data_IF_045230789465
#
_entry.id   IF_045230789465
#
_cell.length_a   1.000
_cell.length_b   1.000
_cell.length_c   1.000
_cell.angle_alpha   90.00
_cell.angle_beta   90.00
_cell.angle_gamma   90.00
#
_symmetry.space_group_name_H-M   'P 1'
#
loop_
_entity.id
_entity.type
_entity.pdbx_description
1 polymer ?
#
# COMPACT_ATOMS: atom_id res chain seq x y z
N UNK A 1 -23.87 -44.77 -1.64
CA UNK A 1 -23.00 -44.05 -0.32
C UNK A 1 -22.54 -43.01 -0.58
N UNK A 2 -22.96 -41.67 -0.17
CA UNK A 2 -22.46 -40.51 -0.08
C UNK A 2 -20.97 -40.31 0.15
N UNK A 3 -20.24 -39.82 -1.03
CA UNK A 3 -18.85 -39.88 -0.90
C UNK A 3 -18.20 -39.00 1.09
N UNK A 4 -18.11 -39.22 1.67
CA UNK A 4 -17.44 -38.67 2.42
C UNK A 4 -16.61 -37.11 2.51
N UNK A 5 -16.88 -36.17 3.49
CA UNK A 5 -16.13 -34.80 3.13
C UNK A 5 -14.90 -35.14 3.72
N UNK A 6 -14.23 -35.15 3.31
CA UNK A 6 -12.27 -35.56 3.55
C UNK A 6 -11.70 -33.98 3.89
N UNK A 7 -10.95 -33.47 5.12
CA UNK A 7 -9.81 -32.40 5.30
C UNK A 7 -8.85 -32.73 5.94
N UNK A 8 -7.94 -32.64 4.67
CA UNK A 8 -6.46 -33.02 5.45
C UNK A 8 -5.32 -31.87 5.32
N UNK A 9 -4.34 -31.76 6.20
CA UNK A 9 -3.39 -30.54 6.07
C UNK A 9 -2.53 -31.28 4.74
N UNK A 10 -2.09 -30.94 3.34
CA UNK A 10 -1.27 -31.17 2.63
C UNK A 10 -0.15 -30.27 2.11
N UNK A 11 1.24 -30.58 1.87
CA UNK A 11 2.17 -29.49 1.55
C UNK A 11 1.88 -29.62 -0.25
N UNK A 12 1.89 -28.31 -0.63
CA UNK A 12 1.29 -28.24 -2.29
C UNK A 12 2.68 -28.10 -2.76
N UNK A 13 3.11 -28.58 -3.65
CA UNK A 13 4.26 -28.26 -4.88
C UNK A 13 3.85 -27.99 -5.74
N UNK A 14 4.58 -26.76 -6.82
CA UNK A 14 4.37 -26.76 -7.67
C UNK A 14 3.52 -27.47 -8.79
N UNK A 15 4.49 -28.66 -8.71
CA UNK A 15 3.51 -29.63 -9.59
C UNK A 15 2.70 -30.23 -9.22
N UNK A 16 2.23 -30.54 -7.84
CA UNK A 16 0.87 -30.82 -7.18
C UNK A 16 -0.45 -29.33 -7.41
N UNK A 17 0.61 -28.07 -7.28
CA UNK A 17 -0.51 -27.11 -8.14
C UNK A 17 -0.80 -27.03 -9.30
N UNK A 18 -0.15 -27.51 -10.16
CA UNK A 18 -0.54 -27.22 -11.66
C UNK A 18 -1.84 -28.59 -11.83
N UNK A 19 -1.56 -30.04 -11.58
CA UNK A 19 -2.33 -30.67 -11.44
C UNK A 19 -3.77 -30.89 -10.78
N UNK A 20 -3.60 -30.00 -9.44
CA UNK A 20 -4.71 -29.54 -8.97
C UNK A 20 -5.74 -28.41 -9.79
N UNK A 21 -4.69 -27.44 -10.52
CA UNK A 21 -5.35 -26.48 -11.55
C UNK A 21 -5.98 -27.22 -12.52
N UNK A 22 -5.72 -28.49 -13.32
CA UNK A 22 -6.35 -28.95 -14.01
C UNK A 22 -7.81 -29.10 -13.92
N UNK A 23 -8.25 -29.36 -12.47
CA UNK A 23 -9.12 -29.71 -12.31
C UNK A 23 -10.30 -27.62 -11.90
N UNK A 24 -9.49 -27.05 -12.53
CA UNK A 24 -10.04 -25.67 -12.55
C UNK A 24 -11.45 -25.38 -13.31
N UNK A 25 -12.36 -25.61 -13.10
CA UNK A 25 -13.39 -25.32 -14.43
C UNK A 25 -14.77 -24.53 -13.57
N UNK A 26 -14.68 -23.16 -14.55
CA UNK A 26 -16.24 -22.01 -13.62
C UNK A 26 -15.50 -21.63 -12.58
N UNK A 27 -14.33 -21.63 -12.26
CA UNK A 27 -14.00 -20.39 -11.35
C UNK A 27 -14.07 -19.01 -11.77
N UNK A 28 -14.30 -17.68 -10.59
CA UNK A 28 -13.77 -16.84 -11.19
C UNK A 28 -12.64 -16.12 -11.76
N UNK A 29 -12.63 -14.86 -12.51
CA UNK A 29 -11.77 -14.66 -12.97
C UNK A 29 -10.24 -14.34 -12.22
N UNK A 30 -9.00 -14.44 -12.84
CA UNK A 30 -8.10 -14.58 -12.10
C UNK A 30 -7.48 -13.51 -12.11
N UNK A 31 -7.25 -12.66 -10.59
CA UNK A 31 -6.56 -11.80 -10.37
C UNK A 31 -4.84 -11.46 -10.23
N UNK A 32 -3.82 -11.15 -11.37
CA UNK A 32 -3.01 -11.35 -11.13
C UNK A 32 -1.94 -10.73 -9.74
N UNK A 33 -2.52 -9.58 -9.30
CA UNK A 33 -2.55 -8.65 -8.61
C UNK A 33 -2.59 -9.59 -7.26
N UNK A 34 -3.30 -10.63 -6.86
CA UNK A 34 -3.46 -11.59 -5.78
C UNK A 34 -2.55 -12.62 -6.05
N UNK A 35 -2.58 -13.32 -7.16
CA UNK A 35 -1.29 -14.22 -7.34
C UNK A 35 -0.22 -13.51 -7.27
N UNK A 36 0.34 -12.59 -7.67
CA UNK A 36 1.79 -11.87 -7.07
C UNK A 36 1.85 -11.61 -6.10
N UNK A 37 1.02 -11.17 -4.97
CA UNK A 37 0.69 -10.70 -3.46
C UNK A 37 1.12 -11.86 -3.11
N UNK A 38 0.40 -12.88 -2.88
CA UNK A 38 0.31 -14.07 -2.45
C UNK A 38 1.73 -14.57 -3.15
N UNK A 39 2.11 -15.45 -4.19
CA UNK A 39 3.57 -14.97 -4.42
C UNK A 39 4.74 -14.99 -3.96
N UNK A 40 4.77 -13.11 -3.72
CA UNK A 40 5.47 -12.83 -2.65
C UNK A 40 5.01 -13.37 -0.91
N UNK A 41 4.42 -12.97 -0.30
CA UNK A 41 4.05 -13.57 0.81
C UNK A 41 4.89 -15.31 0.87
N UNK A 42 4.40 -16.54 0.07
CA UNK A 42 5.35 -17.66 0.20
C UNK A 42 6.52 -17.18 0.00
N UNK A 43 7.13 -16.52 -0.48
CA UNK A 43 8.68 -16.52 -0.85
C UNK A 43 9.44 -15.90 0.11
N UNK A 44 8.80 -15.20 1.05
CA UNK A 44 8.86 -14.22 2.11
C UNK A 44 9.45 -15.22 3.14
N UNK A 45 8.49 -15.81 2.95
CA UNK A 45 7.99 -17.26 4.48
C UNK A 45 7.05 -16.31 5.28
N UNK A 46 6.22 -15.45 4.26
CA UNK A 46 4.75 -14.44 5.14
C UNK A 46 3.78 -15.68 5.54
N UNK A 47 3.45 -16.22 4.76
CA UNK A 47 2.36 -17.32 4.83
C UNK A 47 2.46 -17.92 5.83
N UNK A 48 1.28 -17.84 6.64
CA UNK A 48 0.42 -18.75 7.73
C UNK A 48 0.13 -19.61 7.95
N UNK A 49 -0.37 -20.73 7.90
CA UNK A 49 -1.19 -21.65 8.10
C UNK A 49 -2.59 -21.28 9.25
N UNK A 50 -3.08 -21.00 8.61
CA UNK A 50 -4.64 -20.10 8.90
C UNK A 50 -5.96 -20.78 9.22
N UNK A 51 -5.97 -21.89 8.83
CA UNK A 51 -7.53 -23.11 8.52
C UNK A 51 -7.95 -22.45 7.01
N UNK A 52 -7.65 -21.54 5.94
CA UNK A 52 -7.67 -21.41 4.97
C UNK A 52 -7.68 -22.61 4.36
N UNK A 53 -8.10 -23.13 3.48
CA UNK A 53 -8.52 -24.31 2.66
C UNK A 53 -8.63 -24.63 0.85
N UNK A 54 -7.69 -25.12 0.56
CA UNK A 54 -8.59 -25.65 -0.81
C UNK A 54 -9.54 -26.44 -0.30
N UNK A 55 -10.55 -26.38 -1.88
CA UNK A 55 -11.80 -26.71 -1.54
C UNK A 55 -11.90 -27.57 -2.90
N UNK A 56 -12.05 -28.46 -2.93
CA UNK A 56 -13.00 -29.46 -3.79
C UNK A 56 -13.89 -30.44 -3.58
N UNK A 57 -15.11 -30.40 -5.37
CA UNK A 57 -16.30 -30.89 -4.99
C UNK A 57 -16.30 -32.38 -5.00
N UNK A 58 -17.23 -33.03 -5.23
CA UNK A 58 -17.38 -33.95 -5.13
C UNK A 58 -17.19 -35.03 -6.57
N UNK A 59 -17.07 -34.18 -7.59
CA UNK A 59 -16.67 -34.40 -9.14
C UNK A 59 -15.30 -34.33 -9.58
N UNK A 60 -14.07 -33.91 -8.15
CA UNK A 60 -13.04 -33.52 -8.17
C UNK A 60 -12.77 -31.61 -8.26
N UNK A 61 -14.09 -31.29 -9.20
CA UNK A 61 -13.68 -29.76 -9.74
C UNK A 61 -13.35 -29.26 -8.45
N UNK A 62 -12.51 -27.89 -8.82
CA UNK A 62 -12.15 -27.11 -7.64
C UNK A 62 -12.43 -26.10 -7.60
N UNK A 63 -13.24 -25.87 -6.33
CA UNK A 63 -14.03 -24.65 -5.72
C UNK A 63 -13.76 -23.91 -5.67
N UNK A 64 -12.60 -23.41 -4.92
CA UNK A 64 -11.53 -22.25 -4.09
C UNK A 64 -10.20 -22.74 -4.64
N UNK A 65 -9.18 -21.53 -4.29
CA UNK A 65 -8.61 -21.78 -3.93
C UNK A 65 -7.39 -21.31 -4.85
N UNK A 66 -8.28 -21.41 -6.03
CA UNK A 66 -7.13 -21.33 -7.31
C UNK A 66 -5.98 -20.36 -7.58
N UNK A 67 -5.94 -18.99 -6.89
CA UNK A 67 -5.02 -18.10 -6.53
C UNK A 67 -3.92 -18.54 -5.89
N UNK A 68 -4.53 -19.11 -4.92
CA UNK A 68 -3.69 -19.66 -3.76
C UNK A 68 -2.51 -20.76 -4.36
N UNK A 69 -3.07 -21.66 -5.36
CA UNK A 69 -2.70 -22.59 -6.59
C UNK A 69 -1.29 -21.76 -7.58
N UNK A 70 -2.20 -21.06 -8.12
CA UNK A 70 -1.35 -20.00 -8.95
C UNK A 70 -0.10 -19.52 -8.04
N UNK A 71 -0.38 -19.02 -7.16
CA UNK A 71 1.09 -18.31 -6.97
C UNK A 71 2.22 -19.41 -5.82
N UNK A 72 2.02 -20.50 -5.49
CA UNK A 72 2.39 -21.66 -5.31
C UNK A 72 3.53 -21.95 -6.63
N UNK A 73 3.44 -21.86 -7.79
CA UNK A 73 3.57 -22.17 -9.34
C UNK A 73 4.65 -20.83 -9.24
N UNK A 74 4.04 -20.23 -9.18
CA UNK A 74 4.28 -18.03 -9.29
C UNK A 74 5.73 -17.88 -8.19
N UNK A 75 5.54 -18.76 -7.13
CA UNK A 75 6.73 -18.31 -5.85
C UNK A 75 8.00 -19.87 -6.20
N UNK A 76 7.35 -20.61 -7.13
CA UNK A 76 8.23 -21.80 -7.11
C UNK A 76 9.17 -22.24 -5.88
N UNK A 77 7.68 -22.30 -4.89
CA UNK A 77 8.05 -22.88 -3.42
C UNK A 77 6.99 -23.46 -3.02
N UNK A 78 6.88 -24.70 -2.43
CA UNK A 78 5.73 -25.33 -1.62
C UNK A 78 5.05 -24.85 -0.69
N UNK A 79 3.90 -25.24 -0.40
CA UNK A 79 2.73 -24.42 0.63
C UNK A 79 2.15 -25.58 1.25
N UNK A 80 2.33 -25.23 2.85
CA UNK A 80 1.20 -26.05 3.36
C UNK A 80 0.20 -25.53 4.13
N UNK A 81 -1.37 -26.29 3.42
CA UNK A 81 -2.79 -25.73 3.39
C UNK A 81 -3.33 -26.92 3.72
N UNK A 82 -4.35 -26.15 4.37
CA UNK A 82 -5.52 -27.35 4.42
C UNK A 82 -6.19 -27.83 2.90
N UNK A 83 -6.60 -28.97 2.76
CA UNK A 83 -7.62 -29.17 1.17
C UNK A 83 -8.85 -29.93 1.83
N UNK A 84 -9.84 -29.34 1.79
CA UNK A 84 -11.17 -30.25 1.59
C UNK A 84 -11.73 -30.89 0.73
N UNK A 85 -11.92 -32.32 0.06
CA UNK A 85 -12.24 -33.07 -0.93
C UNK A 85 -14.15 -32.90 -0.47
N UNK A 86 -14.70 -33.14 -1.69
CA UNK A 86 -16.29 -34.32 -1.26
C UNK A 86 -16.92 -32.88 -1.23
N UNK A 87 -16.81 -31.60 -1.09
CA UNK A 87 -18.22 -30.70 -1.10
C UNK A 87 -19.21 -30.88 -2.05
N UNK A 88 -20.28 -30.50 -1.80
CA UNK A 88 -21.45 -30.33 -2.68
C UNK A 88 -21.19 -29.22 -3.66
N UNK A 89 -21.25 -29.16 -4.95
CA UNK A 89 -20.97 -28.29 -5.54
C UNK A 89 -21.64 -26.87 -5.38
N UNK A 90 -22.91 -26.58 -4.89
CA UNK A 90 -23.43 -25.49 -4.33
C UNK A 90 -22.78 -24.46 -3.42
N UNK A 91 -22.04 -25.29 -2.62
CA UNK A 91 -21.67 -24.68 -1.49
C UNK A 91 -20.48 -23.38 -2.24
N UNK A 92 -19.74 -23.65 -3.70
CA UNK A 92 -19.15 -22.36 -3.92
C UNK A 92 -20.05 -20.95 -3.97
N UNK A 93 -21.22 -21.10 -4.05
CA UNK A 93 -22.36 -19.76 -3.86
C UNK A 93 -21.83 -18.98 -2.54
N UNK A 94 -21.41 -19.86 -1.78
CA UNK A 94 -21.50 -19.30 -0.18
C UNK A 94 -19.99 -19.28 0.49
N UNK A 95 -19.24 -19.81 -0.46
CA UNK A 95 -17.99 -19.12 -0.30
C UNK A 95 -17.41 -17.54 -0.17
N UNK A 96 -16.54 -17.54 0.59
CA UNK A 96 -15.53 -15.85 0.42
C UNK A 96 -16.55 -15.03 0.97
N UNK A 97 -17.83 -15.04 1.59
CA UNK A 97 -19.09 -14.48 1.59
C UNK A 97 -18.88 -13.06 2.68
N UNK A 98 -17.62 -13.54 3.96
CA UNK A 98 -17.47 -12.65 4.98
C UNK A 98 -16.58 -11.81 4.25
N UNK A 99 -16.08 -10.89 4.95
CA UNK A 99 -15.38 -9.21 4.84
C UNK A 99 -13.68 -9.77 5.72
N UNK A 100 -13.30 -9.65 4.06
CA UNK A 100 -11.48 -9.18 4.51
C UNK A 100 -11.27 -8.45 5.30
N UNK A 101 -10.42 -8.88 6.35
CA UNK A 101 -9.39 -8.35 7.54
C UNK A 101 -8.73 -7.29 6.58
N UNK A 102 -8.66 -5.99 7.07
CA UNK A 102 -7.72 -4.82 6.65
C UNK A 102 -6.55 -4.86 7.56
N UNK A 103 -5.31 -4.53 6.57
CA UNK A 103 -4.26 -3.56 7.68
C UNK A 103 -4.52 -3.06 9.39
N UNK A 104 -5.93 -2.03 8.63
CA UNK A 104 -6.21 -1.80 9.98
C UNK A 104 -6.77 -2.54 10.75
N UNK A 105 -7.27 -3.31 10.50
CA UNK A 105 -8.32 -4.10 11.76
C UNK A 105 -6.98 -5.44 11.92
N UNK A 106 -6.47 -5.61 11.57
CA UNK A 106 -5.21 -6.64 12.29
C UNK A 106 -4.32 -5.97 13.24
N UNK A 107 -3.93 -4.20 12.79
CA UNK A 107 -3.52 -3.46 13.52
C UNK A 107 -4.19 -3.12 14.89
N UNK A 108 -5.07 -2.70 14.95
CA UNK A 108 -6.25 -3.07 15.84
C UNK A 108 -6.07 -4.44 16.52
N UNK A 109 -6.21 -5.23 16.26
CA UNK A 109 -5.95 -6.38 17.23
C UNK A 109 -4.58 -6.70 17.58
N UNK A 110 -3.45 -6.33 17.21
CA UNK A 110 -2.34 -5.98 17.95
C UNK A 110 -2.45 -4.85 19.01
N UNK A 111 -3.64 -4.20 19.51
CA UNK A 111 -4.21 -3.06 19.95
C UNK A 111 -2.98 -1.46 20.02
N UNK A 112 -2.86 -1.31 18.55
CA UNK A 112 -2.24 -0.79 18.65
C UNK A 112 -3.42 1.00 17.97
N UNK A 113 -3.23 2.19 18.75
CA UNK A 113 -3.75 3.17 18.47
C UNK A 113 -4.08 4.05 16.77
N UNK A 114 -5.15 4.28 16.53
CA UNK A 114 -5.50 4.71 15.05
C UNK A 114 -5.44 3.67 14.19
N UNK A 115 -5.30 2.59 14.11
CA UNK A 115 -4.85 1.28 13.36
C UNK A 115 -4.83 1.70 11.70
N UNK A 116 -6.09 2.49 11.58
CA UNK A 116 -6.51 2.42 10.00
C UNK A 116 -5.69 3.92 9.83
N UNK A 117 -5.49 4.73 9.99
CA UNK A 117 -4.44 6.01 9.83
C UNK A 117 -2.90 5.38 9.92
N UNK A 118 -2.57 4.57 11.21
CA UNK A 118 -1.35 3.96 10.94
C UNK A 118 -1.00 3.11 9.56
N UNK A 119 -1.87 2.35 9.22
CA UNK A 119 -2.09 1.23 7.89
C UNK A 119 -1.49 1.82 7.26
N UNK A 120 -2.50 3.11 6.51
CA UNK A 120 -2.49 3.91 5.42
C UNK A 120 -1.31 4.87 5.35
N UNK A 121 -0.92 5.16 6.68
CA UNK A 121 0.53 6.30 6.65
C UNK A 121 1.41 5.71 6.40
N UNK A 122 1.47 4.06 7.46
CA UNK A 122 2.86 3.42 7.52
C UNK A 122 3.00 2.66 6.12
N UNK A 123 2.35 2.11 5.21
CA UNK A 123 2.50 1.99 3.40
C UNK A 123 2.94 3.03 2.97
N UNK A 124 2.25 4.31 2.85
CA UNK A 124 2.68 5.30 2.00
C UNK A 124 4.32 5.42 2.53
N UNK A 125 4.61 5.66 3.77
CA UNK A 125 6.32 5.38 3.78
C UNK A 125 7.13 4.76 3.75
N UNK A 126 6.33 3.25 3.73
CA UNK A 126 7.03 2.07 3.38
C UNK A 126 7.65 2.45 2.09
N UNK A 127 6.31 2.88 0.94
CA UNK A 127 6.76 2.94 -0.40
C UNK A 127 7.68 4.11 -0.64
N UNK A 128 8.02 4.96 0.02
CA UNK A 128 8.97 6.14 -0.14
C UNK A 128 10.22 6.07 0.28
N UNK A 129 10.33 4.84 1.31
CA UNK A 129 11.49 4.89 1.69
C UNK A 129 12.26 3.64 0.99
N UNK A 130 11.63 2.65 0.71
CA UNK A 130 12.13 1.50 -0.50
C UNK A 130 12.28 1.57 -1.65
N UNK A 131 11.45 2.66 -2.19
CA UNK A 131 11.21 2.69 -3.81
C UNK A 131 11.40 4.35 -4.19
N UNK A 132 11.52 4.87 -3.49
CA UNK A 132 11.45 6.69 -3.71
C UNK A 132 9.93 6.96 -3.72
N UNK A 133 10.13 8.34 -3.52
CA UNK A 133 8.92 8.96 -3.62
C UNK A 133 8.00 9.09 -4.84
N UNK A 134 8.76 8.74 -6.10
CA UNK A 134 7.55 8.63 -7.41
C UNK A 134 6.94 7.42 -7.20
N UNK A 135 7.61 6.34 -6.63
CA UNK A 135 6.96 5.05 -6.46
C UNK A 135 5.59 4.96 -5.52
N UNK A 136 5.84 6.13 -4.57
CA UNK A 136 4.74 5.46 -3.47
C UNK A 136 4.04 7.00 -4.21
N UNK A 137 4.21 7.70 -4.71
CA UNK A 137 3.32 8.99 -5.40
C UNK A 137 1.72 8.18 -6.82
N UNK A 138 3.12 7.56 -7.27
CA UNK A 138 2.07 6.34 -8.31
C UNK A 138 1.29 5.08 -7.67
N UNK A 139 1.68 5.20 -5.98
CA UNK A 139 0.91 4.08 -5.44
C UNK A 139 0.49 2.58 -6.36
N UNK A 140 1.15 2.45 -7.21
CA UNK A 140 0.40 1.39 -8.26
C UNK A 140 1.27 -0.35 -7.10
N UNK A 141 2.28 -0.08 -6.56
CA UNK A 141 2.59 -1.66 -5.48
C UNK A 141 1.97 -1.61 -4.29
N UNK A 142 1.87 -2.59 -4.17
CA UNK A 142 0.41 -3.55 -3.13
C UNK A 142 1.68 -4.38 -2.06
N UNK A 143 2.27 -3.99 -1.78
CA UNK A 143 3.24 -4.26 -0.26
C UNK A 143 2.35 -5.54 0.38
N UNK A 144 3.39 -6.42 0.81
CA UNK A 144 2.44 -7.45 1.85
C UNK A 144 1.86 -6.98 3.22
N UNK A 145 0.86 -7.64 3.69
CA UNK A 145 1.10 -7.18 4.94
C UNK A 145 2.03 -7.58 6.19
N UNK A 146 2.50 -8.77 6.14
CA UNK A 146 3.40 -9.08 6.42
C UNK A 146 4.93 -7.95 6.30
N UNK A 147 4.96 -7.44 5.22
CA UNK A 147 6.35 -6.19 4.55
C UNK A 147 5.92 -5.22 5.28
N UNK A 148 4.52 -4.48 5.60
CA UNK A 148 4.11 -3.34 6.41
C UNK A 148 4.46 -3.15 7.89
N UNK A 149 3.90 -4.41 8.28
CA UNK A 149 4.31 -4.98 9.94
C UNK A 149 5.33 -4.91 10.51
N UNK A 150 5.80 -5.66 9.68
CA UNK A 150 7.67 -5.57 9.68
C UNK A 150 7.99 -4.02 10.08
N UNK A 151 7.59 -3.59 9.35
CA UNK A 151 8.36 -2.05 9.05
C UNK A 151 7.67 -1.06 10.23
N UNK A 152 6.56 -0.86 10.17
CA UNK A 152 5.84 -0.63 11.34
C UNK A 152 7.02 -0.97 13.02
N UNK A 153 7.26 -2.06 13.28
CA UNK A 153 7.41 -2.98 14.09
C UNK A 153 9.27 -2.47 14.27
N UNK A 154 9.75 -2.47 13.23
CA UNK A 154 11.21 -1.49 12.79
C UNK A 154 11.63 0.16 13.19
N UNK A 155 10.19 0.63 12.64
CA UNK A 155 10.04 2.39 12.57
C UNK A 155 9.06 2.95 13.62
N UNK A 156 9.76 2.97 15.06
CA UNK A 156 9.33 3.35 16.10
C UNK A 156 8.80 5.29 15.94
N UNK A 157 9.56 6.03 14.92
CA UNK A 157 9.51 6.77 14.46
C UNK A 157 7.96 7.04 13.59
N UNK A 158 7.39 6.24 13.19
CA UNK A 158 6.00 6.29 12.16
C UNK A 158 5.03 6.82 13.76
N UNK A 159 5.11 7.14 14.75
CA UNK A 159 4.10 7.54 15.67
C UNK A 159 4.41 8.95 15.85
N UNK A 160 5.55 9.38 15.62
CA UNK A 160 5.87 10.76 15.39
C UNK A 160 5.23 11.27 13.99
N UNK A 161 5.57 10.68 12.77
CA UNK A 161 5.09 11.10 11.44
C UNK A 161 3.56 11.19 11.90
N UNK A 162 2.62 10.42 12.35
CA UNK A 162 1.63 10.35 12.72
C UNK A 162 1.20 11.71 13.24
N UNK A 163 1.61 11.82 14.07
CA UNK A 163 1.47 13.00 15.10
C UNK A 163 1.39 14.37 14.28
N UNK A 164 2.73 14.56 13.57
CA UNK A 164 2.89 15.76 12.81
C UNK A 164 1.89 15.59 11.50
N UNK A 165 1.63 14.39 10.94
CA UNK A 165 0.78 14.58 9.75
C UNK A 165 -0.34 15.04 10.07
N UNK A 166 -1.30 14.27 11.28
CA UNK A 166 -2.54 15.25 11.94
C UNK A 166 -2.47 16.77 12.43
N UNK A 167 -1.26 17.58 13.02
CA UNK A 167 -0.99 19.03 12.99
C UNK A 167 -0.78 19.52 11.67
N UNK A 168 -0.14 18.86 10.78
CA UNK A 168 0.05 19.92 9.07
C UNK A 168 -1.23 20.03 8.84
N UNK A 169 -2.43 18.19 8.70
CA UNK A 169 -3.13 18.79 8.32
C UNK A 169 -4.60 19.75 9.01
N UNK A 170 -4.38 19.47 10.33
CA UNK A 170 -5.12 20.48 11.21
C UNK A 170 -4.88 22.19 10.72
N UNK A 171 -3.77 22.35 10.51
CA UNK A 171 -3.45 23.78 10.25
C UNK A 171 -3.24 24.02 8.54
N UNK A 172 -3.70 23.03 7.70
CA UNK A 172 -3.14 23.32 6.49
C UNK A 172 -4.81 23.11 5.53
N UNK A 173 -5.23 22.83 6.54
CA UNK A 173 -6.77 22.57 5.87
C UNK A 173 -6.83 21.71 4.39
N UNK A 174 -6.28 20.21 4.89
CA UNK A 174 -6.09 19.13 3.92
C UNK A 174 -5.51 19.73 2.47
N UNK A 175 -4.46 20.60 2.38
CA UNK A 175 -3.84 20.64 1.31
C UNK A 175 -2.88 20.10 0.79
N UNK A 176 -2.57 18.72 1.70
CA UNK A 176 -1.76 16.93 1.09
C UNK A 176 -2.63 16.28 2.16
N UNK A 177 -3.04 14.80 1.84
CA UNK A 177 -3.48 13.89 2.74
C UNK A 177 -2.43 13.90 3.47
N UNK A 178 -2.64 13.02 4.46
CA UNK A 178 -1.83 11.99 5.09
C UNK A 178 -0.87 11.26 5.27
N UNK A 179 -0.98 10.62 3.93
CA UNK A 179 -0.76 9.84 3.35
C UNK A 179 0.82 10.76 2.72
N UNK A 180 0.23 11.40 1.76
CA UNK A 180 1.39 12.30 1.28
C UNK A 180 1.99 13.07 1.44
N UNK A 181 1.71 13.80 3.16
CA UNK A 181 2.73 14.78 3.90
C UNK A 181 3.48 13.26 4.02
N UNK A 182 3.49 12.08 4.78
CA UNK A 182 4.06 11.44 5.73
C UNK A 182 5.09 10.94 4.69
N UNK A 183 5.06 10.94 3.53
CA UNK A 183 6.09 10.31 2.26
C UNK A 183 6.86 11.09 2.02
N UNK A 184 6.53 12.47 2.06
CA UNK A 184 7.43 14.00 1.90
C UNK A 184 8.14 13.76 2.91
N UNK A 185 7.64 14.21 4.21
CA UNK A 185 8.32 14.78 5.30
C UNK A 185 9.12 13.65 5.67
N UNK A 186 9.03 12.20 5.94
CA UNK A 186 9.96 11.56 5.89
C UNK A 186 10.97 11.52 4.61
N UNK A 187 10.94 11.49 3.49
CA UNK A 187 12.02 11.72 2.32
C UNK A 187 13.09 12.83 3.02
N UNK A 188 12.30 13.85 3.16
CA UNK A 188 12.88 15.11 3.33
C UNK A 188 13.89 14.93 4.78
N UNK A 189 12.99 14.29 5.94
CA UNK A 189 14.01 14.40 7.18
C UNK A 189 14.93 13.91 6.92
N UNK A 190 15.01 12.47 5.73
CA UNK A 190 16.47 11.98 6.10
C UNK A 190 17.28 12.40 4.90
N UNK A 191 16.85 13.43 4.64
CA UNK A 191 18.14 14.72 4.19
C UNK A 191 18.63 15.54 5.52
N UNK A 192 17.61 16.42 5.85
CA UNK A 192 17.54 17.40 7.21
C UNK A 192 16.32 17.47 7.55
N UNK A 193 15.93 16.72 8.94
CA UNK A 193 14.75 16.97 9.82
C UNK A 193 14.54 17.98 10.35
N UNK A 194 15.48 19.13 10.23
CA UNK A 194 14.99 20.20 11.39
C UNK A 194 14.60 21.61 10.04
N UNK A 195 15.42 21.03 8.52
CA UNK A 195 14.43 21.83 7.48
C UNK A 195 13.68 20.85 7.03
N UNK A 196 12.93 19.64 6.98
CA UNK A 196 12.05 19.37 6.76
C UNK A 196 10.37 19.86 7.97
N UNK A 197 10.82 19.83 9.30
CA UNK A 197 10.02 20.52 10.02
C UNK A 197 9.88 21.87 9.77
N UNK A 198 10.85 22.81 9.19
CA UNK A 198 10.37 24.23 9.43
C UNK A 198 9.41 24.35 7.86
N UNK A 199 10.06 23.73 6.50
CA UNK A 199 9.23 23.70 4.98
C UNK A 199 7.90 23.23 5.76
N UNK A 200 7.45 22.26 6.17
CA UNK A 200 6.32 22.36 6.61
C UNK A 200 5.49 22.94 7.10
N UNK A 201 5.94 23.38 8.55
CA UNK A 201 5.51 24.37 9.62
C UNK A 201 5.13 25.83 8.39
N UNK A 202 6.02 25.85 8.01
CA UNK A 202 6.02 27.24 6.94
C UNK A 202 4.79 26.80 5.78
N UNK A 203 4.91 26.15 5.32
CA UNK A 203 3.83 25.39 4.09
C UNK A 203 2.33 25.43 5.12
N UNK A 204 2.14 24.67 5.98
CA UNK A 204 1.24 24.80 6.77
C UNK A 204 0.29 26.45 7.43
N UNK A 205 1.25 26.85 7.93
CA UNK A 205 0.98 28.08 8.92
C UNK A 205 0.64 29.24 7.42
N UNK A 206 1.68 29.53 6.80
CA UNK A 206 2.19 30.10 5.48
C UNK A 206 2.20 31.89 6.31
N UNK A 207 2.76 31.92 6.94
CA UNK A 207 3.00 32.77 7.47
C UNK A 207 4.79 33.58 7.77
N UNK A 208 3.98 34.58 7.32
CA UNK A 208 6.03 35.27 7.26
C UNK A 208 6.78 34.99 6.14
N UNK A 209 6.23 34.50 4.57
CA UNK A 209 6.54 33.61 3.89
C UNK A 209 6.53 35.40 2.77
N UNK A 210 7.46 35.56 1.85
CA UNK A 210 7.56 36.43 0.57
C UNK A 210 7.18 35.85 -0.26
N UNK A 211 6.25 37.14 -1.55
CA UNK A 211 6.12 36.85 -2.49
C UNK A 211 6.38 35.77 -3.50
N UNK A 212 7.85 35.64 -3.58
CA UNK A 212 8.80 34.86 -4.12
C UNK A 212 9.07 34.03 -3.53
N UNK A 213 8.97 33.48 -2.48
CA UNK A 213 9.03 32.69 -1.38
C UNK A 213 8.82 30.69 -2.44
N UNK A 214 9.48 30.16 -2.49
CA UNK A 214 8.75 28.79 -2.88
C UNK A 214 7.58 27.71 -2.23
N UNK A 215 8.14 27.99 -0.57
CA UNK A 215 6.53 27.52 -0.11
C UNK A 215 5.38 28.22 -0.40
N UNK A 216 5.05 29.34 -0.56
CA UNK A 216 4.24 30.28 -0.71
C UNK A 216 3.58 30.11 -2.15
N UNK A 217 4.36 29.88 -3.05
CA UNK A 217 3.85 29.77 -4.53
C UNK A 217 3.21 27.95 -4.40
N UNK A 218 4.14 27.57 -3.52
CA UNK A 218 3.30 25.44 -3.37
C UNK A 218 2.45 25.65 -2.68
N UNK A 219 2.04 26.71 -1.86
CA UNK A 219 0.66 27.13 -0.77
C UNK A 219 -0.45 26.97 -2.07
N UNK A 220 0.00 28.04 -2.57
CA UNK A 220 -1.00 28.85 -3.32
C UNK A 220 -1.23 27.59 -4.30
N UNK A 221 -0.62 27.08 -5.21
CA UNK A 221 -0.87 26.00 -6.18
C UNK A 221 -1.72 24.60 -5.77
N UNK A 222 -1.49 24.41 -4.29
CA UNK A 222 -2.22 23.32 -3.64
C UNK A 222 -3.76 23.82 -3.54
N UNK A 223 -3.31 25.10 -2.32
CA UNK A 223 -4.78 25.82 -2.27
C UNK A 223 -5.45 25.43 -3.63
N UNK A 224 -5.17 25.72 -4.66
CA UNK A 224 -5.87 26.46 -5.72
C UNK A 224 -6.50 24.95 -6.28
N UNK A 225 -6.17 23.70 -6.10
CA UNK A 225 -6.41 22.88 -6.19
C UNK A 225 -7.22 21.78 -5.47
N UNK A 226 -7.67 22.17 -4.24
CA UNK A 226 -8.47 21.67 -3.06
C UNK A 226 -9.75 21.10 -3.59
N UNK A 227 -9.94 21.80 -4.57
CA UNK A 227 -11.71 21.75 -4.81
C UNK A 227 -11.61 21.41 -6.33
N UNK A 228 -10.79 20.69 -6.84
CA UNK A 228 -10.61 20.27 -8.09
C UNK A 228 -11.71 19.08 -7.98
N UNK A 229 -11.78 18.47 -9.22
CA UNK A 229 -12.01 16.85 -9.19
C UNK A 229 -10.95 16.17 -9.70
N UNK A 230 -11.11 14.84 -9.65
CA UNK A 230 -9.42 14.36 -9.67
C UNK A 230 -8.61 14.25 -8.54
N UNK A 231 -8.49 15.28 -7.71
CA UNK A 231 -7.39 15.42 -6.61
C UNK A 231 -6.27 13.92 -6.16
N UNK A 232 -7.36 12.65 -6.26
CA UNK A 232 -7.11 11.39 -5.83
C UNK A 232 -6.48 10.77 -6.73
N UNK A 233 -6.28 11.34 -8.16
CA UNK A 233 -5.54 10.38 -9.44
C UNK A 233 -4.32 10.67 -9.31
N UNK A 234 -3.44 9.30 -10.07
CA UNK A 234 -2.30 8.69 -9.95
C UNK A 234 -1.59 10.00 -10.22
N UNK A 235 -1.97 10.63 -11.78
CA UNK A 235 -1.27 11.48 -12.18
C UNK A 235 -1.61 13.29 -11.14
N UNK A 236 -2.35 13.43 -10.57
CA UNK A 236 -2.15 14.20 -10.04
C UNK A 236 -1.39 13.83 -8.13
N UNK A 237 -1.41 12.76 -7.97
CA UNK A 237 -0.06 12.39 -6.63
C UNK A 237 0.72 12.79 -6.97
N UNK A 238 1.06 12.00 -8.27
CA UNK A 238 2.38 12.63 -9.01
C UNK A 238 2.85 13.82 -9.34
N UNK A 239 1.89 14.72 -9.70
CA UNK A 239 2.26 15.74 -10.10
C UNK A 239 2.16 16.96 -8.61
N UNK A 240 1.75 16.54 -7.52
CA UNK A 240 1.36 17.20 -5.85
C UNK A 240 3.01 17.08 -5.61
N UNK A 241 3.66 15.60 -5.75
CA UNK A 241 4.63 15.40 -5.32
C UNK A 241 6.20 15.74 -5.33
N UNK A 242 5.94 15.92 -7.20
CA UNK A 242 7.21 16.36 -7.95
C UNK A 242 7.11 18.14 -7.64
N UNK A 243 6.19 18.90 -7.62
CA UNK A 243 5.78 19.96 -7.04
C UNK A 243 6.14 20.68 -5.99
N UNK A 244 5.56 19.64 -4.54
CA UNK A 244 6.80 19.64 -3.47
C UNK A 244 7.91 19.68 -3.50
N UNK A 245 8.51 18.71 -3.86
CA UNK A 245 9.97 18.70 -4.24
C UNK A 245 10.80 19.11 -5.25
N UNK A 246 9.99 19.81 -5.96
CA UNK A 246 10.26 20.99 -6.82
C UNK A 246 10.70 22.52 -6.01
N UNK A 247 9.77 22.87 -5.13
CA UNK A 247 9.74 23.92 -4.04
C UNK A 247 10.73 23.29 -2.94
N UNK A 248 10.89 23.02 -2.09
CA UNK A 248 11.67 22.02 -1.47
C UNK A 248 13.32 22.33 -1.92
N UNK A 249 13.78 21.69 -2.89
CA UNK A 249 14.92 21.98 -3.64
C UNK A 249 14.95 23.64 -3.86
N UNK A 250 14.09 23.90 -4.27
CA UNK A 250 14.51 25.71 -4.66
C UNK A 250 14.77 26.46 -3.19
N UNK A 251 13.96 25.89 -2.08
CA UNK A 251 13.74 26.71 -0.74
C UNK A 251 14.74 26.09 0.15
N UNK A 252 15.78 25.35 -0.13
CA UNK A 252 17.17 24.63 0.45
C UNK A 252 18.16 25.54 -0.22
N UNK A 253 18.30 25.98 -1.12
CA UNK A 253 18.89 26.67 -2.11
C UNK A 253 18.95 28.51 -1.73
N UNK A 254 18.29 28.55 -0.87
CA UNK A 254 17.97 30.01 -0.54
C UNK A 254 17.33 30.01 -2.11
N UNK A 255 16.70 30.14 -3.13
CA UNK A 255 16.56 30.55 -4.19
C UNK A 255 15.03 30.84 -4.55
N UNK A 256 14.83 32.45 -4.83
CA UNK A 256 13.17 32.38 -4.95
C UNK A 256 12.72 31.79 -6.45
N UNK A 257 11.36 32.05 -6.29
CA UNK A 257 10.36 31.13 -7.56
C UNK A 257 9.24 32.04 -7.72
N UNK A 258 9.54 31.89 -9.26
CA UNK A 258 8.36 32.84 -9.66
C UNK A 258 7.15 32.31 -9.88
N UNK A 259 6.74 30.82 -10.52
CA UNK A 259 6.19 29.64 -10.83
C UNK A 259 6.52 28.25 -10.99
N UNK A 260 5.66 27.47 -10.07
CA UNK A 260 5.70 26.34 -9.96
C UNK A 260 5.25 25.46 -10.80
N UNK A 261 5.79 24.65 -12.05
CA UNK A 261 5.41 23.69 -12.95
C UNK A 261 5.90 22.12 -12.67
N UNK A 262 4.97 21.17 -13.08
CA UNK A 262 5.77 19.95 -13.38
C UNK A 262 5.07 19.53 -14.70
N UNK A 263 5.64 19.07 -16.01
CA UNK A 263 4.94 18.81 -17.32
C UNK A 263 5.00 17.61 -17.72
N UNK A 264 3.88 17.03 -18.80
CA UNK A 264 4.10 15.62 -19.27
C UNK A 264 5.65 15.43 -19.63
N UNK A 265 6.25 14.43 -19.41
CA UNK A 265 7.24 14.11 -20.24
C UNK A 265 8.24 14.48 -19.20
N UNK A 266 8.18 15.28 -18.76
CA UNK A 266 9.55 15.88 -17.17
C UNK A 266 9.76 14.54 -16.17
N UNK A 267 11.01 14.31 -16.32
CA UNK A 267 11.65 13.77 -15.32
C UNK A 267 11.11 14.01 -13.88
N UNK A 268 10.75 12.82 -12.92
CA UNK A 268 10.48 12.94 -11.38
C UNK A 268 11.52 13.80 -10.70
N UNK A 269 11.44 14.84 -10.10
CA UNK A 269 12.50 15.20 -8.96
C UNK A 269 12.94 14.67 -7.88
N UNK A 270 14.31 14.44 -8.10
CA UNK A 270 14.79 14.10 -6.83
C UNK A 270 14.89 14.87 -5.78
N UNK A 271 14.59 14.60 -4.43
CA UNK A 271 14.80 15.58 -3.02
C UNK A 271 16.62 15.73 -3.05
N UNK A 272 16.80 17.16 -2.35
CA UNK A 272 18.20 17.19 -1.98
C UNK A 272 18.38 18.21 -0.97
#
# INVERSE_FOLDING_TARGET
MGEKITAKVETITPEIAKTMLGENVNNRRISRDNVNLFAREIRNGEWRFNGEAIKFGKDGRLLDGQHRLLAVIAADKPLTTLVIRGLEDETQQTMDSGKTRTLGDVLTLRGEKKSTQLASLARAVYLADQLGMEAAAQNDLKPTRGEIISFIDQTPQLADVLAASRAFRSQSGDMLTSSMFASLWWTFAHIDTDAANRFFTSLASGANLQADDPILILRNTLMAQLHKAGRSTRDNRVRIAALTIKAWNKWRKGKPLRQLKFSAGESFPTPR
#
